data_IF_890510956331
#
_entry.id   IF_890510956331
#
_cell.length_a   1.000
_cell.length_b   1.000
_cell.length_c   1.000
_cell.angle_alpha   90.00
_cell.angle_beta   90.00
_cell.angle_gamma   90.00
#
_symmetry.space_group_name_H-M   'P 1'
#
loop_
_entity.id
_entity.type
_entity.pdbx_description
1 polymer ?
#
# COMPACT_ATOMS: atom_id res chain seq x y z
N UNK A 1 -6.06 21.59 -4.21
CA UNK A 1 -6.01 20.10 -3.02
C UNK A 1 -7.66 20.33 -2.87
N UNK A 2 -7.97 19.16 -3.41
CA UNK A 2 -7.93 17.91 -3.11
C UNK A 2 -8.70 16.58 -4.30
N UNK A 3 -8.23 16.54 -5.58
CA UNK A 3 -8.98 15.38 -6.11
C UNK A 3 -9.30 14.00 -6.19
N UNK A 4 -10.28 14.14 -4.92
CA UNK A 4 -10.37 12.48 -4.61
C UNK A 4 -12.34 12.34 -4.80
N UNK A 5 -12.59 13.25 -4.05
CA UNK A 5 -14.44 13.27 -4.21
C UNK A 5 -14.99 13.50 -5.61
N UNK A 6 -13.91 13.76 -6.68
CA UNK A 6 -14.66 13.85 -8.01
C UNK A 6 -14.18 12.41 -8.98
N UNK A 7 -13.47 11.81 -8.02
CA UNK A 7 -12.84 10.44 -9.10
C UNK A 7 -13.62 9.24 -8.87
N UNK A 8 -14.20 9.04 -7.69
CA UNK A 8 -15.49 8.49 -7.34
C UNK A 8 -16.49 8.28 -8.73
N UNK A 9 -16.98 9.34 -9.16
CA UNK A 9 -18.14 9.83 -9.61
C UNK A 9 -17.49 9.16 -11.33
N UNK A 10 -16.47 9.14 -11.86
CA UNK A 10 -15.93 8.45 -12.92
C UNK A 10 -16.27 6.98 -13.16
N UNK A 11 -16.56 6.93 -14.41
CA UNK A 11 -17.08 4.69 -14.56
C UNK A 11 -15.47 4.54 -14.82
N UNK A 12 -15.12 3.18 -14.44
CA UNK A 12 -14.50 2.11 -14.05
C UNK A 12 -13.08 2.61 -15.42
N UNK A 13 -13.60 2.64 -16.44
CA UNK A 13 -12.81 2.78 -17.45
C UNK A 13 -12.24 4.05 -17.59
N UNK A 14 -12.86 4.93 -17.26
CA UNK A 14 -11.78 6.60 -16.91
C UNK A 14 -10.73 6.83 -16.08
N UNK A 15 -10.20 5.57 -15.58
CA UNK A 15 -8.67 5.59 -15.34
C UNK A 15 -8.01 4.69 -16.54
N UNK A 16 -8.13 4.39 -17.87
CA UNK A 16 -7.64 3.85 -19.00
C UNK A 16 -6.54 5.42 -19.34
N UNK A 17 -5.85 5.69 -18.42
CA UNK A 17 -4.41 6.28 -19.25
C UNK A 17 -3.95 5.35 -20.44
N UNK A 18 -3.62 5.90 -20.68
CA UNK A 18 -2.48 5.14 -22.16
C UNK A 18 -1.70 4.11 -21.14
N UNK A 19 -1.74 2.94 -20.77
CA UNK A 19 -0.95 2.04 -19.82
C UNK A 19 0.64 2.28 -21.03
N UNK A 20 1.26 2.54 -20.69
CA UNK A 20 2.88 2.35 -21.45
C UNK A 20 2.91 1.11 -21.97
N UNK A 21 4.07 1.03 -22.56
CA UNK A 21 4.30 -1.07 -23.44
C UNK A 21 4.78 -1.91 -21.82
N UNK A 22 4.12 -2.70 -22.10
CA UNK A 22 4.21 -3.55 -21.03
C UNK A 22 5.56 -3.45 -20.52
N UNK A 23 5.61 -3.41 -18.82
CA UNK A 23 6.77 -3.47 -18.39
C UNK A 23 6.86 -4.49 -17.26
N UNK A 24 8.23 -5.24 -17.07
CA UNK A 24 8.37 -6.39 -16.34
C UNK A 24 8.93 -5.51 -14.98
N UNK A 25 7.67 -5.36 -13.80
CA UNK A 25 8.46 -5.44 -12.72
C UNK A 25 9.32 -6.55 -11.47
N UNK A 26 10.42 -5.81 -11.16
CA UNK A 26 11.13 -7.18 -9.74
C UNK A 26 10.94 -6.31 -8.57
N UNK A 27 10.40 -7.11 -7.60
CA UNK A 27 10.45 -6.76 -6.05
C UNK A 27 11.78 -7.47 -5.56
N UNK A 28 12.78 -6.40 -5.37
CA UNK A 28 13.95 -7.44 -4.56
C UNK A 28 13.62 -7.36 -2.67
N UNK A 29 13.40 -8.63 -2.33
CA UNK A 29 13.40 -8.69 -0.96
C UNK A 29 14.49 -9.86 -0.27
N UNK A 30 15.54 -8.58 0.36
CA UNK A 30 16.51 -9.70 1.38
C UNK A 30 16.95 -8.58 2.21
N UNK A 31 18.54 -8.91 2.40
CA UNK A 31 18.88 -8.21 4.13
C UNK A 31 19.43 -7.26 3.04
N UNK A 32 19.65 -7.22 1.79
CA UNK A 32 20.30 -5.60 1.06
C UNK A 32 18.74 -4.77 0.86
N UNK A 33 18.36 -5.43 0.47
CA UNK A 33 16.83 -4.64 -0.22
C UNK A 33 15.76 -4.85 1.07
N UNK A 34 15.18 -4.01 2.18
CA UNK A 34 14.31 -4.52 2.41
C UNK A 34 13.20 -3.45 2.58
N UNK A 35 12.69 -3.76 1.43
CA UNK A 35 11.35 -3.47 0.81
C UNK A 35 9.97 -4.19 2.07
N UNK A 36 9.83 -3.26 2.59
CA UNK A 36 8.75 -3.78 3.83
C UNK A 36 7.55 -2.71 3.92
N UNK A 37 6.26 -2.84 4.33
CA UNK A 37 5.17 -2.14 4.84
C UNK A 37 5.27 -1.96 6.30
N UNK A 38 6.16 -0.56 6.63
CA UNK A 38 5.65 0.23 7.72
C UNK A 38 4.09 0.23 8.17
N UNK A 39 3.49 -0.83 9.20
CA UNK A 39 2.09 -0.44 9.55
C UNK A 39 1.55 0.09 10.96
N UNK A 40 1.18 1.62 10.95
CA UNK A 40 0.75 1.57 12.07
C UNK A 40 0.44 0.28 13.65
N UNK A 41 1.12 0.89 14.80
CA UNK A 41 0.46 -0.68 15.49
C UNK A 41 0.35 -0.25 16.86
N UNK A 42 -0.44 -0.62 17.64
CA UNK A 42 -0.66 -0.13 18.99
C UNK A 42 -0.37 -1.42 19.72
N UNK A 43 0.91 -1.14 21.25
CA UNK A 43 0.98 -2.17 22.07
C UNK A 43 -0.22 -2.18 22.86
N UNK A 44 -0.58 -3.66 23.17
CA UNK A 44 -1.87 -3.88 24.07
C UNK A 44 -0.76 -4.62 25.48
N UNK A 45 -0.42 -4.13 26.51
CA UNK A 45 0.35 -4.73 27.52
C UNK A 45 0.08 -6.24 27.57
N UNK A 46 0.91 -7.33 27.49
CA UNK A 46 0.31 -8.37 27.59
C UNK A 46 -0.33 -8.55 29.50
N UNK A 47 -1.24 -9.54 29.67
CA UNK A 47 -1.84 -9.82 30.93
C UNK A 47 -0.50 -10.65 32.28
N UNK A 48 -0.26 -9.51 33.04
CA UNK A 48 0.38 -9.92 33.84
C UNK A 48 0.06 -11.18 34.54
N UNK A 49 0.42 -12.72 34.26
CA UNK A 49 0.64 -13.77 34.67
C UNK A 49 1.63 -13.98 35.90
N UNK A 50 1.62 -13.67 36.84
CA UNK A 50 2.17 -13.85 38.24
C UNK A 50 1.09 -13.98 39.13
N UNK A 51 0.97 -15.08 39.26
CA UNK A 51 -0.39 -15.71 40.30
C UNK A 51 0.54 -17.09 41.04
#
# INVERSE_FOLDING_TARGET
>A
MTTDAHHALLPPDAFHLPVGPAVTHKIFRDAAHPSRLVLPFTTTPAPDTAR
#
